data_IF_668615779644
#
_entry.id   IF_668615779644
#
_cell.length_a   1.000
_cell.length_b   1.000
_cell.length_c   1.000
_cell.angle_alpha   90.00
_cell.angle_beta   90.00
_cell.angle_gamma   90.00
#
_symmetry.space_group_name_H-M   'P 1'
#
loop_
_entity.id
_entity.type
_entity.pdbx_description
1 polymer ?
#
# COMPACT_ATOMS: atom_id res chain seq x y z
N UNK A 1 10.28 1.20 15.37
CA UNK A 1 9.12 0.38 15.42
C UNK A 1 9.68 -1.20 14.99
N UNK A 2 8.99 -1.94 15.71
CA UNK A 2 9.20 -3.72 15.54
C UNK A 2 7.93 -3.57 14.62
N UNK A 3 7.94 -4.70 12.98
CA UNK A 3 6.90 -4.93 12.33
C UNK A 3 6.84 -6.59 12.71
N UNK A 4 7.26 -7.25 13.37
CA UNK A 4 7.06 -8.41 14.04
C UNK A 4 4.99 -8.81 14.49
N UNK A 5 4.50 -7.75 14.59
CA UNK A 5 3.25 -7.67 15.10
C UNK A 5 1.86 -7.89 13.29
N UNK A 6 2.74 -8.01 12.26
CA UNK A 6 2.41 -7.49 10.93
C UNK A 6 2.68 -9.19 10.43
N UNK A 7 1.16 -9.35 9.98
CA UNK A 7 1.28 -10.47 9.26
C UNK A 7 1.91 -10.68 7.69
N UNK A 8 1.17 -9.28 6.96
CA UNK A 8 1.39 -9.16 5.65
C UNK A 8 1.48 -7.79 4.99
N UNK A 9 2.55 -7.50 4.82
CA UNK A 9 3.19 -6.01 3.77
C UNK A 9 2.63 -6.26 2.30
N UNK A 10 1.66 -5.03 2.23
CA UNK A 10 1.74 -5.42 0.12
C UNK A 10 0.40 -4.31 0.13
N UNK A 11 1.11 -3.32 -1.15
CA UNK A 11 0.20 -2.39 -1.42
C UNK A 11 -1.52 -2.60 -1.83
N UNK A 12 -2.15 -1.56 -1.91
CA UNK A 12 -4.10 -1.08 -1.92
C UNK A 12 -4.00 -2.23 -3.40
N UNK A 13 -3.16 -2.12 -4.52
CA UNK A 13 -3.36 -2.90 -6.34
C UNK A 13 -3.10 -4.21 -5.68
N UNK A 14 -2.35 -4.59 -5.20
CA UNK A 14 -1.93 -6.10 -4.95
C UNK A 14 -3.27 -6.79 -3.73
N UNK A 15 -3.56 -5.97 -2.99
CA UNK A 15 -4.63 -6.66 -2.34
C UNK A 15 -6.28 -6.95 -2.97
N UNK A 16 -6.46 -5.61 -3.86
CA UNK A 16 -7.67 -6.04 -4.75
C UNK A 16 -7.89 -6.81 -5.93
N UNK A 17 -6.09 -7.09 -6.40
CA UNK A 17 -5.72 -7.93 -7.41
C UNK A 17 -6.29 -9.39 -7.02
N UNK A 18 -5.90 -9.90 -5.67
CA UNK A 18 -6.00 -10.63 -4.91
C UNK A 18 -7.45 -10.70 -4.50
N UNK A 19 -8.55 -10.16 -4.03
CA UNK A 19 -9.75 -10.16 -3.85
C UNK A 19 -10.25 -10.39 -4.73
N UNK A 20 -9.55 -9.71 -6.08
CA UNK A 20 -10.77 -10.08 -7.38
C UNK A 20 -10.37 -11.67 -8.19
N UNK A 21 -9.27 -12.12 -7.13
CA UNK A 21 -8.68 -13.37 -7.35
C UNK A 21 -9.22 -14.39 -7.15
N UNK A 22 -9.93 -14.06 -5.52
CA UNK A 22 -10.93 -14.74 -4.47
C UNK A 22 -12.29 -14.84 -5.04
N UNK A 23 -12.62 -14.00 -5.90
CA UNK A 23 -14.25 -13.63 -5.78
C UNK A 23 -14.52 -14.01 -7.40
N UNK A 24 -13.93 -13.64 -8.47
CA UNK A 24 -14.16 -13.79 -10.24
C UNK A 24 -12.92 -14.17 -10.75
N UNK A 25 -11.72 -14.27 -10.22
CA UNK A 25 -11.17 -14.30 -10.77
C UNK A 25 -10.06 -12.78 -11.36
N UNK A 26 -9.10 -13.12 -11.95
CA UNK A 26 -8.46 -11.76 -12.39
C UNK A 26 -8.77 -10.86 -13.52
N UNK A 27 -8.41 -9.79 -13.84
CA UNK A 27 -8.99 -9.33 -14.96
C UNK A 27 -7.65 -8.43 -15.61
N UNK A 28 -6.22 -8.69 -14.99
CA UNK A 28 -5.23 -8.67 -15.69
C UNK A 28 -4.28 -9.71 -15.01
N UNK A 29 -3.40 -9.76 -16.13
CA UNK A 29 -2.40 -10.99 -15.15
C UNK A 29 -1.68 -10.20 -14.42
N UNK A 30 -0.99 -10.64 -12.97
CA UNK A 30 0.14 -10.10 -12.00
C UNK A 30 1.00 -10.91 -11.62
N UNK A 31 2.15 -10.74 -11.37
CA UNK A 31 3.52 -11.17 -11.13
C UNK A 31 3.83 -10.43 -9.62
N UNK A 32 3.96 -11.27 -8.98
CA UNK A 32 4.09 -11.20 -7.23
C UNK A 32 5.56 -11.72 -6.71
N UNK A 33 6.13 -10.62 -6.03
CA UNK A 33 7.63 -11.28 -5.64
C UNK A 33 7.15 -11.12 -3.83
N UNK A 34 7.30 -12.73 -3.39
CA UNK A 34 6.89 -12.61 -1.76
C UNK A 34 8.30 -12.99 -1.59
N UNK A 35 8.10 -12.27 0.18
CA UNK A 35 9.15 -12.57 0.82
C UNK A 35 8.80 -12.19 1.94
N UNK A 36 9.27 -13.62 2.95
CA UNK A 36 8.92 -14.06 3.92
C UNK A 36 10.05 -13.65 5.40
N UNK A 37 9.84 -12.28 6.04
CA UNK A 37 10.83 -12.53 7.06
C UNK A 37 10.01 -12.63 8.70
N UNK A 38 11.04 -13.41 9.40
CA UNK A 38 9.98 -13.98 10.35
C UNK A 38 8.88 -14.50 9.50
N UNK A 39 7.70 -14.29 10.61
CA UNK A 39 6.27 -14.56 10.29
C UNK A 39 5.36 -13.07 9.12
N UNK A 40 6.63 -11.84 8.94
CA UNK A 40 5.46 -11.04 8.12
C UNK A 40 5.71 -11.69 6.45
N UNK A 41 4.84 -11.86 5.79
CA UNK A 41 4.84 -11.58 4.30
C UNK A 41 4.99 -10.90 3.81
N UNK A 42 6.17 -10.21 2.89
CA UNK A 42 5.82 -8.91 2.36
C UNK A 42 5.78 -8.78 0.42
N UNK A 43 4.64 -8.86 0.26
CA UNK A 43 4.31 -9.15 -1.44
C UNK A 43 4.67 -7.75 -2.29
N UNK A 44 5.50 -7.91 -3.34
CA UNK A 44 5.36 -6.51 -3.97
C UNK A 44 4.81 -6.87 -5.43
N UNK A 45 4.41 -6.97 -5.85
CA UNK A 45 3.57 -6.49 -7.68
C UNK A 45 4.01 -6.11 -8.42
N UNK A 46 4.41 -6.84 -10.21
CA UNK A 46 4.53 -6.31 -11.11
C UNK A 46 2.82 -6.39 -11.91
N UNK A 47 2.56 -5.29 -12.28
CA UNK A 47 0.88 -5.15 -12.54
C UNK A 47 1.39 -5.18 -13.93
N UNK A 48 0.77 -5.56 -15.41
CA UNK A 48 0.48 -4.96 -16.86
C UNK A 48 0.45 -3.51 -16.86
N UNK A 49 -0.02 -2.77 -15.69
CA UNK A 49 -0.51 -1.81 -15.81
C UNK A 49 0.70 -0.47 -16.72
N UNK A 50 1.74 -1.37 -15.68
CA UNK A 50 3.29 -0.64 -15.53
C UNK A 50 3.62 -0.28 -16.89
N UNK A 51 3.15 -1.30 -17.94
CA UNK A 51 3.70 -1.35 -18.82
C UNK A 51 3.20 -1.07 -20.40
N UNK A 52 1.82 0.14 -20.31
CA UNK A 52 0.78 0.27 -21.15
C UNK A 52 0.77 1.98 -21.11
N UNK A 53 1.61 2.61 -20.28
CA UNK A 53 1.42 4.23 -20.29
C UNK A 53 1.38 5.06 -21.73
N UNK A 54 2.41 3.95 -22.62
CA UNK A 54 2.41 4.45 -23.94
C UNK A 54 1.83 3.66 -24.97
N UNK A 55 0.29 3.98 -25.27
CA UNK A 55 -0.33 3.44 -26.27
C UNK A 55 -0.60 4.58 -26.72
N UNK A 56 -0.09 4.80 -28.05
CA UNK A 56 -0.64 6.01 -28.84
C UNK A 56 -1.81 6.34 -29.25
N UNK A 57 -2.92 5.15 -29.38
CA UNK A 57 -4.20 4.36 -29.70
C UNK A 57 -5.23 5.12 -28.28
N UNK A 58 -4.74 5.24 -26.78
CA UNK A 58 -5.73 5.58 -26.00
C UNK A 58 -6.53 7.16 -25.61
N UNK A 59 -7.28 7.26 -26.13
CA UNK A 59 -7.52 8.93 -25.68
C UNK A 59 -6.69 9.51 -24.30
N UNK A 60 -6.94 10.57 -24.24
CA UNK A 60 -6.01 11.31 -23.22
C UNK A 60 -6.97 11.03 -21.98
N UNK A 61 -6.01 10.46 -21.12
CA UNK A 61 -6.66 10.60 -19.79
C UNK A 61 -6.39 11.49 -18.87
N UNK A 62 -7.38 12.66 -18.33
CA UNK A 62 -7.73 13.45 -17.72
C UNK A 62 -7.52 13.68 -16.28
N UNK A 63 -7.29 12.54 -16.04
CA UNK A 63 -7.34 11.94 -14.15
C UNK A 63 -6.10 13.36 -13.90
N UNK A 64 -4.80 13.36 -14.16
CA UNK A 64 -3.67 14.32 -13.79
C UNK A 64 -4.06 15.79 -13.74
N UNK A 65 -4.68 15.87 -15.01
CA UNK A 65 -4.88 17.34 -14.90
C UNK A 65 -6.11 17.79 -14.35
N UNK A 66 -7.10 17.15 -13.32
CA UNK A 66 -7.96 16.62 -12.91
C UNK A 66 -7.45 16.87 -11.49
N UNK A 67 -7.06 16.31 -10.78
CA UNK A 67 -5.54 16.18 -9.74
C UNK A 67 -5.02 17.73 -9.49
N UNK A 68 -4.46 18.02 -10.57
CA UNK A 68 -3.75 19.38 -11.13
C UNK A 68 -4.77 20.67 -10.79
N UNK A 69 -5.51 20.61 -11.20
CA UNK A 69 -6.58 21.74 -10.86
C UNK A 69 -7.64 21.44 -9.78
N UNK A 70 -7.67 20.47 -9.05
CA UNK A 70 -8.64 20.31 -8.15
C UNK A 70 -8.03 20.41 -6.65
N UNK A 71 -6.38 20.37 -6.82
CA UNK A 71 -5.87 20.14 -5.39
C UNK A 71 -4.88 21.16 -4.97
N UNK A 72 -4.59 21.35 -4.28
CA UNK A 72 -3.22 22.42 -3.73
C UNK A 72 -2.55 21.85 -2.65
N UNK A 73 -1.48 22.06 -2.66
CA UNK A 73 -0.08 21.86 -1.82
C UNK A 73 0.21 22.89 -0.94
N UNK A 74 0.10 22.77 0.79
CA UNK A 74 0.20 23.81 1.70
C UNK A 74 1.61 24.00 1.37
N UNK A 75 1.79 25.49 1.97
CA UNK A 75 3.13 26.12 1.60
C UNK A 75 4.77 25.19 1.86
N UNK A 76 4.53 24.51 2.82
CA UNK A 76 5.56 23.31 3.21
C UNK A 76 5.66 21.93 2.14
N UNK A 77 4.77 21.65 1.42
CA UNK A 77 4.25 20.51 0.94
C UNK A 77 4.76 20.78 -1.03
N UNK A 78 4.89 22.05 -1.45
CA UNK A 78 4.66 22.46 -2.60
C UNK A 78 5.73 21.95 -3.87
N UNK A 79 7.09 21.76 -2.97
CA UNK A 79 7.41 20.54 -3.98
C UNK A 79 7.42 18.97 -3.86
N UNK A 80 6.58 18.55 -3.45
CA UNK A 80 5.97 17.08 -3.58
C UNK A 80 5.29 16.33 -4.88
N UNK A 81 5.58 15.57 -5.29
CA UNK A 81 5.30 14.68 -6.75
C UNK A 81 4.11 13.44 -6.32
N UNK A 82 3.99 13.01 -5.33
CA UNK A 82 2.88 12.08 -4.78
C UNK A 82 2.97 11.98 -3.03
N UNK A 83 1.84 11.43 -2.59
CA UNK A 83 1.71 11.61 -1.20
C UNK A 83 1.53 9.79 -1.03
N UNK A 84 1.62 9.18 -0.16
CA UNK A 84 2.13 7.53 0.10
C UNK A 84 1.59 7.71 1.63
N UNK A 85 0.76 6.43 1.52
CA UNK A 85 0.33 6.32 3.41
C UNK A 85 0.44 4.36 3.54
N UNK A 86 0.77 4.55 4.51
CA UNK A 86 0.76 3.49 5.34
C UNK A 86 -0.39 3.37 6.38
N UNK A 87 -1.52 1.92 6.33
CA UNK A 87 -2.44 1.67 6.84
C UNK A 87 -2.23 0.25 7.47
N UNK A 88 -2.27 0.14 8.97
CA UNK A 88 -2.58 -1.27 9.54
C UNK A 88 -3.51 -1.68 10.42
N UNK A 89 -4.64 -2.56 9.96
CA UNK A 89 -5.36 -2.83 10.18
C UNK A 89 -5.67 -4.56 10.13
N UNK A 90 -6.94 -4.74 10.98
CA UNK A 90 -7.64 -6.71 11.07
C UNK A 90 -8.04 -6.77 9.49
N UNK A 91 -7.60 -7.42 8.95
CA UNK A 91 -8.25 -8.67 7.43
C UNK A 91 -8.52 -9.64 8.19
N UNK A 92 -9.98 -10.38 9.13
CA UNK A 92 -10.17 -11.31 9.76
C UNK A 92 -9.21 -11.65 10.55
N UNK A 93 -8.36 -12.38 10.80
CA UNK A 93 -7.65 -13.33 11.68
C UNK A 93 -6.28 -12.63 11.09
N UNK A 94 -5.73 -12.01 10.14
CA UNK A 94 -4.63 -11.57 9.50
C UNK A 94 -4.79 -9.57 9.90
N UNK A 95 -3.82 -9.81 10.46
CA UNK A 95 -2.99 -8.28 10.75
C UNK A 95 -2.07 -7.85 9.26
N UNK A 96 -3.00 -6.64 8.31
CA UNK A 96 -2.60 -6.17 7.36
C UNK A 96 -1.78 -5.12 7.47
N UNK A 97 -0.57 -4.79 6.74
CA UNK A 97 -0.20 -3.38 6.15
C UNK A 97 -0.51 -3.09 4.77
N UNK A 98 -1.29 -2.09 4.80
CA UNK A 98 -2.16 -1.72 3.24
C UNK A 98 -1.01 -0.40 2.57
N UNK A 99 0.11 -0.23 1.82
CA UNK A 99 0.55 1.12 1.14
C UNK A 99 -0.69 1.17 0.04
N UNK A 100 -0.76 2.53 -0.05
CA UNK A 100 -1.34 3.36 -1.52
C UNK A 100 -0.86 4.53 -1.24
N UNK A 101 -0.81 5.16 -2.61
CA UNK A 101 -0.76 6.37 -3.36
C UNK A 101 -2.16 7.21 -2.50
N UNK A 102 -2.12 8.45 -2.20
CA UNK A 102 -2.86 9.20 -1.39
C UNK A 102 -3.49 10.30 -2.42
N UNK A 103 -4.74 10.59 -3.29
CA UNK A 103 -4.87 11.80 -4.27
C UNK A 103 -4.69 13.05 -3.36
N UNK A 104 -5.47 13.37 -2.45
CA UNK A 104 -5.99 14.41 -1.99
C UNK A 104 -6.57 14.39 -0.32
N UNK A 105 -6.36 15.26 0.52
CA UNK A 105 -7.06 15.50 1.96
C UNK A 105 -8.28 16.62 1.54
N UNK A 106 -9.78 16.01 1.84
CA UNK A 106 -10.63 17.30 2.59
C UNK A 106 -11.11 17.26 3.72
N UNK A 107 -11.23 18.60 4.01
CA UNK A 107 -11.80 18.54 5.66
C UNK A 107 -13.24 19.83 5.42
N UNK A 108 -14.13 19.88 5.60
CA UNK A 108 -15.24 20.83 5.71
C UNK A 108 -15.13 21.74 6.33
N UNK A 109 -13.88 21.76 7.34
CA UNK A 109 -13.71 22.44 8.66
C UNK A 109 -12.98 24.11 7.77
N UNK A 110 -13.63 25.12 7.74
CA UNK A 110 -13.10 26.32 7.14
C UNK A 110 -11.57 25.98 7.54
N UNK A 111 -10.01 26.40 6.74
CA UNK A 111 -8.82 26.52 7.18
C UNK A 111 -8.52 27.40 7.62
N UNK A 112 -8.78 27.63 8.80
CA UNK A 112 -8.63 28.69 10.41
C UNK A 112 -7.28 28.27 10.85
N UNK A 113 -6.94 29.41 11.45
CA UNK A 113 -5.73 29.21 11.88
C UNK A 113 -5.39 27.64 13.24
N UNK A 114 -4.45 26.66 12.58
CA UNK A 114 -4.14 25.62 13.03
C UNK A 114 -4.98 24.61 14.27
N UNK A 115 -5.85 23.78 13.86
CA UNK A 115 -6.22 22.79 14.05
C UNK A 115 -5.69 22.46 15.72
N UNK A 116 -6.29 22.61 16.70
CA UNK A 116 -5.62 22.37 18.05
C UNK A 116 -4.98 21.00 17.68
N UNK A 117 -3.77 20.88 17.97
CA UNK A 117 -2.89 19.82 18.48
C UNK A 117 -3.77 18.40 18.74
N UNK A 118 -4.04 17.24 18.01
CA UNK A 118 -4.86 15.88 19.10
C UNK A 118 -4.83 15.82 20.76
N UNK A 119 -6.03 16.14 20.65
CA UNK A 119 -6.86 15.51 21.88
C UNK A 119 -7.62 14.41 21.97
N UNK A 120 -7.11 13.01 21.44
CA UNK A 120 -8.31 12.17 21.07
C UNK A 120 -8.24 11.70 22.61
N UNK A 121 -9.97 11.80 23.71
CA UNK A 121 -10.63 10.66 24.62
C UNK A 121 -10.76 9.78 23.75
N UNK A 122 -9.73 8.66 24.23
CA UNK A 122 -9.94 7.20 24.45
C UNK A 122 -9.43 6.28 23.42
N UNK A 123 -8.55 6.44 22.87
CA UNK A 123 -7.61 5.76 21.82
C UNK A 123 -6.03 5.54 22.51
N UNK A 124 -5.89 4.39 23.01
CA UNK A 124 -4.33 3.66 23.34
C UNK A 124 -3.23 3.69 22.15
N UNK A 125 -3.60 4.74 21.16
CA UNK A 125 -2.61 4.64 19.86
C UNK A 125 -1.86 6.48 20.45
N UNK A 126 -0.92 6.12 21.31
CA UNK A 126 -0.27 7.49 21.73
C UNK A 126 0.02 8.48 20.60
N UNK A 127 -0.73 9.78 20.68
CA UNK A 127 -0.27 11.03 20.02
C UNK A 127 1.25 11.04 19.70
N UNK A 128 1.67 10.58 18.29
CA UNK A 128 2.91 11.38 17.60
C UNK A 128 2.61 12.71 17.29
N UNK A 129 2.82 13.71 18.03
CA UNK A 129 3.27 14.52 17.37
C UNK A 129 4.87 14.08 16.91
N UNK A 130 5.63 14.35 16.23
CA UNK A 130 7.41 13.80 16.13
C UNK A 130 7.82 14.86 16.95
N UNK A 131 8.30 13.49 17.79
CA UNK A 131 8.92 14.51 18.84
C UNK A 131 10.47 14.56 18.76
N UNK A 132 10.88 15.95 18.58
CA UNK A 132 12.68 16.52 18.67
C UNK A 132 13.32 15.15 17.68
N UNK A 133 13.42 14.18 18.95
CA UNK A 133 13.78 13.20 18.55
C UNK A 133 13.65 12.49 17.62
N UNK A 134 12.74 11.96 17.26
CA UNK A 134 11.98 11.80 16.07
C UNK A 134 12.62 12.40 14.86
N UNK A 135 12.36 13.56 14.83
CA UNK A 135 13.02 14.32 13.74
C UNK A 135 14.11 14.23 13.56
N UNK A 136 15.25 14.38 14.31
CA UNK A 136 16.17 13.93 14.53
C UNK A 136 16.84 12.95 13.93
N UNK A 137 16.30 11.64 14.35
CA UNK A 137 16.63 10.72 13.66
C UNK A 137 16.15 10.39 12.47
N UNK A 138 14.57 10.98 11.82
CA UNK A 138 14.50 10.82 10.39
C UNK A 138 16.26 11.48 9.37
N UNK A 139 16.17 12.45 10.07
CA UNK A 139 17.12 13.97 9.50
C UNK A 139 18.84 12.62 9.24
N UNK A 140 18.88 11.89 10.05
CA UNK A 140 19.92 11.05 10.37
C UNK A 140 20.33 10.25 9.45
N UNK A 141 18.77 9.13 9.42
CA UNK A 141 18.80 8.53 7.98
C UNK A 141 19.20 8.51 6.26
N UNK A 142 19.08 9.59 6.50
CA UNK A 142 18.97 10.25 4.67
C UNK A 142 20.61 10.04 4.77
N UNK A 143 21.18 9.33 5.08
CA UNK A 143 22.95 9.20 4.78
C UNK A 143 23.17 8.86 3.68
N UNK A 144 22.20 8.10 2.68
CA UNK A 144 22.13 7.89 1.31
C UNK A 144 22.28 8.95 0.46
N UNK A 145 22.38 9.73 -0.25
CA UNK A 145 22.72 11.24 -0.80
C UNK A 145 21.76 11.69 -1.64
N UNK A 146 20.69 10.57 -2.70
CA UNK A 146 19.75 10.54 -3.29
C UNK A 146 18.39 11.06 -3.02
N UNK A 147 18.24 10.68 -1.65
CA UNK A 147 16.73 11.06 -1.22
C UNK A 147 16.64 11.49 0.11
N UNK A 148 16.59 12.64 0.63
CA UNK A 148 16.33 13.64 2.08
C UNK A 148 15.18 13.29 2.31
N UNK A 149 14.64 12.81 3.27
CA UNK A 149 13.49 12.55 4.27
C UNK A 149 13.36 14.10 5.10
N UNK A 150 12.11 14.52 4.62
CA UNK A 150 12.01 15.86 5.60
C UNK A 150 10.70 15.19 6.00
N UNK A 151 10.39 16.06 7.64
CA UNK A 151 9.64 16.05 8.06
C UNK A 151 9.06 17.50 7.88
N UNK A 152 7.59 17.39 7.32
CA UNK A 152 6.87 18.86 7.17
C UNK A 152 5.21 18.17 7.43
N UNK A 153 4.48 19.06 6.94
CA UNK A 153 2.84 18.97 7.13
C UNK A 153 2.47 18.91 8.74
N UNK A 154 1.19 18.93 9.01
CA UNK A 154 0.61 18.79 10.31
C UNK A 154 -0.48 16.94 9.97
N UNK A 155 0.08 16.45 8.87
CA UNK A 155 -0.88 14.85 8.66
C UNK A 155 -2.06 15.19 8.78
N UNK A 156 -2.73 13.81 7.99
CA UNK A 156 -3.75 14.12 7.81
C UNK A 156 -4.68 13.01 8.29
N UNK A 157 -6.35 13.31 8.69
CA UNK A 157 -7.03 12.47 9.56
C UNK A 157 -7.34 11.23 8.02
N UNK A 158 -7.66 9.82 8.89
CA UNK A 158 -8.37 9.02 7.95
C UNK A 158 -9.35 9.33 7.02
N UNK A 159 -10.26 10.53 8.06
CA UNK A 159 -11.61 10.82 7.46
C UNK A 159 -11.60 11.59 6.80
N UNK A 160 -10.25 12.34 7.09
CA UNK A 160 -10.18 13.49 5.78
C UNK A 160 -9.56 13.25 4.85
N UNK A 161 -9.20 11.59 4.27
CA UNK A 161 -8.72 11.43 2.90
C UNK A 161 -9.80 11.16 1.58
N UNK A 162 -9.13 11.79 0.53
CA UNK A 162 -10.08 11.65 -0.67
C UNK A 162 -9.30 11.15 -1.88
N UNK A 163 -10.27 10.31 -2.32
CA UNK A 163 -9.46 10.06 -3.73
C UNK A 163 -10.57 10.49 -4.80
N UNK A 164 -9.60 10.84 -5.92
CA UNK A 164 -9.88 11.82 -7.11
C UNK A 164 -10.07 11.18 -8.57
N UNK A 165 -11.25 11.24 -9.10
CA UNK A 165 -11.51 10.21 -10.02
C UNK A 165 -12.41 10.98 -11.53
N UNK A 166 -11.43 11.69 -12.28
CA UNK A 166 -12.47 12.15 -13.91
C UNK A 166 -12.54 10.63 -14.60
N UNK A 167 -13.99 11.06 -14.96
CA UNK A 167 -14.36 10.40 -16.02
C UNK A 167 -15.44 11.10 -17.19
N UNK A 168 -15.88 10.52 -18.66
CA UNK A 168 -16.47 11.09 -19.09
C UNK A 168 -17.81 10.58 -18.74
N UNK A 169 -18.22 9.98 -17.89
CA UNK A 169 -18.86 9.39 -17.37
C UNK A 169 -19.80 9.40 -15.96
N UNK A 170 -20.87 9.17 -15.80
CA UNK A 170 -21.17 9.24 -13.91
C UNK A 170 -20.46 7.53 -13.68
N UNK A 171 -19.87 7.44 -12.41
CA UNK A 171 -19.60 6.31 -11.43
C UNK A 171 -19.92 6.27 -10.72
N UNK A 172 -20.82 5.08 -10.45
CA UNK A 172 -21.31 4.91 -9.11
C UNK A 172 -20.27 4.78 -8.00
N UNK A 173 -20.25 5.13 -6.77
CA UNK A 173 -19.32 4.66 -5.73
C UNK A 173 -18.54 3.37 -5.43
N UNK A 174 -20.11 2.85 -5.43
CA UNK A 174 -20.41 1.24 -5.49
C UNK A 174 -18.68 0.24 -6.39
N UNK A 175 -18.40 1.27 -7.90
CA UNK A 175 -17.28 1.13 -8.57
C UNK A 175 -15.72 1.05 -7.70
N UNK A 176 -15.97 1.99 -6.62
CA UNK A 176 -14.48 2.36 -6.06
C UNK A 176 -14.76 1.91 -4.65
N UNK A 177 -15.39 1.41 -4.34
CA UNK A 177 -15.58 1.03 -3.01
C UNK A 177 -14.25 -0.02 -2.51
N UNK A 178 -13.60 -1.20 -3.48
CA UNK A 178 -13.04 -1.97 -2.71
C UNK A 178 -11.37 -0.89 -2.20
N UNK A 179 -11.47 -0.01 -3.27
CA UNK A 179 -10.17 1.05 -3.01
C UNK A 179 -10.71 2.22 -1.76
N UNK A 180 -11.57 2.59 -1.82
CA UNK A 180 -11.96 3.23 -0.66
C UNK A 180 -12.04 2.46 0.68
N UNK A 181 -12.35 1.23 0.72
CA UNK A 181 -12.45 0.31 1.93
C UNK A 181 -11.11 -0.10 2.31
N UNK A 182 -10.32 -0.82 1.56
CA UNK A 182 -8.74 -1.00 1.60
C UNK A 182 -8.10 0.05 1.97
N UNK A 183 -8.38 1.18 1.76
CA UNK A 183 -7.27 2.15 1.69
C UNK A 183 -7.86 3.27 3.18
N UNK A 184 -9.05 3.16 3.40
CA UNK A 184 -9.67 3.77 4.75
C UNK A 184 -10.05 5.01 4.09
N UNK A 185 -10.25 5.14 2.78
CA UNK A 185 -10.32 6.52 2.24
C UNK A 185 -12.06 7.33 2.29
N UNK A 186 -12.21 7.56 3.19
CA UNK A 186 -13.69 8.60 3.20
C UNK A 186 -13.87 9.36 2.38
N UNK A 187 -13.36 9.69 1.78
CA UNK A 187 -14.23 10.96 0.52
C UNK A 187 -13.81 10.10 -0.75
N UNK A 188 -14.57 10.46 -1.66
CA UNK A 188 -14.30 10.31 -3.31
C UNK A 188 -14.87 11.79 -4.04
N UNK A 189 -13.81 12.03 -4.65
CA UNK A 189 -13.96 13.85 -5.27
C UNK A 189 -13.84 12.63 -6.98
N UNK A 190 -15.48 13.64 -7.63
CA UNK A 190 -15.34 12.98 -8.97
C UNK A 190 -15.70 14.46 -9.97
N UNK A 191 -14.90 14.43 -10.67
CA UNK A 191 -14.99 15.23 -12.40
C UNK A 191 -15.52 14.67 -13.69
N UNK A 192 -16.68 15.08 -13.76
CA UNK A 192 -17.55 14.59 -15.35
C UNK A 192 -16.82 15.57 -15.99
N UNK A 193 -16.38 15.12 -17.56
CA UNK A 193 -15.88 15.90 -18.59
C UNK A 193 -16.27 15.51 -19.34
N UNK A 194 -16.16 16.51 -21.00
CA UNK A 194 -16.09 15.96 -22.44
C UNK A 194 -14.83 16.88 -23.06
N UNK A 195 -14.11 15.47 -23.06
CA UNK A 195 -12.96 15.90 -23.75
C UNK A 195 -12.17 16.93 -22.78
N UNK A 196 -12.16 16.99 -21.87
CA UNK A 196 -11.10 17.47 -20.75
C UNK A 196 -11.45 18.68 -20.25
N UNK A 197 -12.72 19.29 -20.64
CA UNK A 197 -13.51 20.16 -20.54
C UNK A 197 -14.82 19.50 -18.65
N UNK A 198 -13.86 19.65 -17.93
CA UNK A 198 -14.93 19.38 -16.07
C UNK A 198 -16.34 20.36 -16.69
N UNK A 199 -17.51 19.49 -16.26
CA UNK A 199 -18.79 20.38 -16.75
C UNK A 199 -19.39 20.15 -15.11
N UNK A 200 -19.25 19.14 -14.63
CA UNK A 200 -19.97 18.73 -13.46
C UNK A 200 -18.87 17.89 -12.33
N UNK A 201 -18.67 18.28 -10.91
CA UNK A 201 -17.69 17.95 -9.77
C UNK A 201 -18.99 17.40 -8.65
N UNK A 202 -18.63 16.00 -8.15
CA UNK A 202 -19.70 15.49 -7.20
C UNK A 202 -18.25 15.52 -5.63
N UNK A 203 -18.56 15.62 -5.02
CA UNK A 203 -18.06 15.03 -3.80
C UNK A 203 -18.88 13.91 -2.65
N UNK A 204 -18.65 12.55 -2.59
CA UNK A 204 -19.03 12.01 -1.61
C UNK A 204 -18.40 11.14 -0.65
N UNK A 205 -18.89 11.12 0.50
CA UNK A 205 -18.08 10.71 1.87
C UNK A 205 -19.38 9.32 1.22
N UNK A 206 -18.08 8.23 1.37
CA UNK A 206 -18.36 6.78 1.71
C UNK A 206 -17.94 5.86 2.44
N UNK A 207 -17.92 6.48 4.04
CA UNK A 207 -17.67 5.83 5.57
C UNK A 207 -18.92 5.40 5.77
N UNK A 208 -20.51 6.07 5.33
CA UNK A 208 -21.41 4.95 5.47
C UNK A 208 -21.65 3.31 4.74
N UNK A 209 -20.83 3.82 3.72
CA UNK A 209 -21.36 2.41 2.56
C UNK A 209 -19.95 1.53 2.96
N UNK A 210 -19.34 1.50 3.78
CA UNK A 210 -17.75 1.12 4.49
C UNK A 210 -18.68 -0.94 5.10
N UNK A 211 -19.15 -0.56 5.99
CA UNK A 211 -20.17 -1.46 6.54
C UNK A 211 -21.21 -2.65 5.57
N UNK A 212 -21.70 -1.78 4.83
CA UNK A 212 -22.71 -2.71 3.98
C UNK A 212 -21.81 -3.26 2.55
N UNK A 213 -20.56 -2.39 2.68
CA UNK A 213 -20.05 -3.59 1.52
C UNK A 213 -19.36 -4.27 2.59
N UNK A 214 -18.86 -4.28 3.04
CA UNK A 214 -18.36 -5.11 4.10
C UNK A 214 -19.02 -6.55 4.36
N UNK A 215 -20.46 -6.61 5.09
CA UNK A 215 -21.39 -7.46 4.94
C UNK A 215 -21.32 -8.40 3.31
N UNK A 216 -21.67 -7.46 2.75
CA UNK A 216 -22.41 -7.78 0.98
C UNK A 216 -21.14 -8.92 0.96
N UNK A 217 -19.41 -8.83 1.04
CA UNK A 217 -18.58 -9.14 0.60
C UNK A 217 -17.81 -10.36 1.97
N UNK A 218 -18.60 -10.89 2.88
CA UNK A 218 -17.89 -11.31 3.95
C UNK A 218 -17.21 -12.77 3.11
N UNK A 219 -17.76 -13.16 2.65
CA UNK A 219 -17.50 -14.43 1.83
C UNK A 219 -15.80 -14.40 1.09
N UNK A 220 -15.77 -13.57 0.63
CA UNK A 220 -14.63 -12.82 -0.68
C UNK A 220 -13.60 -12.57 0.72
N UNK A 221 -14.16 -11.77 1.77
CA UNK A 221 -12.97 -11.66 2.59
C UNK A 221 -12.52 -12.62 3.43
N UNK A 222 -13.51 -13.17 3.88
CA UNK A 222 -12.85 -14.92 4.60
C UNK A 222 -12.28 -15.82 3.69
N UNK A 223 -12.36 -15.22 2.24
CA UNK A 223 -11.70 -16.23 1.16
C UNK A 223 -9.82 -15.78 1.16
N UNK A 224 -10.30 -14.35 1.03
CA UNK A 224 -8.49 -13.20 0.66
C UNK A 224 -8.16 -13.54 2.47
N UNK A 225 -8.53 -13.80 3.20
CA UNK A 225 -7.84 -13.91 4.63
C UNK A 225 -7.17 -15.33 4.63
N UNK A 226 -7.61 -16.73 4.35
CA UNK A 226 -7.44 -17.98 4.06
C UNK A 226 -6.14 -18.15 3.30
N UNK A 227 -6.25 -16.73 1.52
CA UNK A 227 -5.22 -17.13 0.75
C UNK A 227 -3.96 -16.72 1.48
N UNK A 228 -4.17 -15.40 2.07
CA UNK A 228 -2.53 -14.65 2.86
C UNK A 228 -2.11 -15.88 3.68
N UNK A 229 -2.70 -16.64 4.32
CA UNK A 229 -2.29 -17.50 5.30
C UNK A 229 -1.67 -18.69 4.50
N UNK A 230 -2.33 -19.09 3.49
CA UNK A 230 -1.64 -20.37 2.56
C UNK A 230 -0.47 -19.39 1.93
N UNK A 231 -0.70 -18.12 1.35
CA UNK A 231 0.73 -18.03 0.60
C UNK A 231 1.38 -17.75 1.64
N UNK A 232 1.62 -17.18 2.96
CA UNK A 232 2.79 -17.20 3.97
C UNK A 232 3.08 -18.38 4.42
N UNK A 233 2.49 -19.42 4.31
CA UNK A 233 3.03 -21.41 4.87
C UNK A 233 3.71 -21.51 3.37
N UNK A 234 3.30 -21.62 2.16
CA UNK A 234 3.76 -21.58 0.90
C UNK A 234 5.37 -21.17 1.02
N UNK A 235 5.08 -19.81 1.06
CA UNK A 235 6.78 -19.33 0.68
C UNK A 235 7.45 -19.63 1.50
N UNK A 236 6.77 -19.74 3.27
CA UNK A 236 7.73 -20.19 4.18
C UNK A 236 8.62 -21.80 4.00
N UNK A 237 7.28 -22.51 3.16
CA UNK A 237 8.34 -24.20 2.66
C UNK A 237 9.14 -24.06 1.41
N UNK A 238 8.91 -22.57 0.49
CA UNK A 238 10.27 -22.75 -0.06
C UNK A 238 11.63 -21.91 0.55
N UNK A 239 11.82 -22.20 1.74
CA UNK A 239 12.68 -21.07 2.15
C UNK A 239 12.59 -19.20 2.11
N UNK A 240 11.37 -19.11 2.20
CA UNK A 240 11.13 -17.21 2.77
C UNK A 240 10.90 -16.76 1.25
N UNK A 241 10.71 -17.06 0.48
CA UNK A 241 10.95 -16.62 -1.28
C UNK A 241 10.27 -16.99 -2.40
N UNK A 242 9.34 -16.44 -2.89
CA UNK A 242 8.62 -17.05 -3.98
C UNK A 242 7.69 -16.21 -4.67
N UNK A 243 7.62 -16.66 -6.14
CA UNK A 243 6.92 -16.04 -7.11
C UNK A 243 5.72 -16.60 -7.40
N UNK A 244 4.78 -15.18 -6.92
CA UNK A 244 3.18 -15.81 -7.47
C UNK A 244 3.05 -15.17 -8.72
N UNK A 245 2.22 -15.97 -9.83
CA UNK A 245 2.12 -15.68 -11.09
C UNK A 245 0.41 -15.89 -11.00
N UNK A 246 -0.44 -15.38 -11.51
CA UNK A 246 -1.71 -15.42 -11.77
C UNK A 246 -1.73 -14.87 -13.65
N UNK A 247 -1.73 -15.43 -14.58
CA UNK A 247 -1.84 -15.81 -15.74
C UNK A 247 -3.24 -15.32 -16.71
N UNK A 248 -3.61 -14.76 -16.71
CA UNK A 248 -5.03 -14.52 -17.57
C UNK A 248 -5.38 -15.01 -18.74
N UNK A 249 -4.27 -15.33 -19.62
CA UNK A 249 -4.03 -16.01 -20.87
C UNK A 249 -4.14 -17.43 -20.73
N UNK A 250 -4.20 -18.13 -19.62
CA UNK A 250 -4.37 -18.98 -19.00
C UNK A 250 -5.07 -19.65 -18.24
N UNK A 251 -5.55 -18.95 -17.05
CA UNK A 251 -6.58 -19.01 -15.92
C UNK A 251 -6.42 -17.61 -15.66
N UNK A 252 -7.50 -17.41 -14.96
CA UNK A 252 -8.17 -16.50 -14.42
C UNK A 252 -8.31 -16.54 -12.51
N UNK A 253 -8.25 -18.02 -12.76
CA UNK A 253 -8.76 -18.70 -11.09
C UNK A 253 -7.43 -19.83 -10.71
N UNK A 254 -6.05 -19.65 -11.29
CA UNK A 254 -5.17 -20.23 -11.02
C UNK A 254 -4.00 -19.13 -10.40
N UNK A 255 -4.07 -19.58 -9.12
CA UNK A 255 -2.36 -18.83 -8.64
C UNK A 255 -0.93 -19.93 -8.84
N UNK A 256 -0.27 -19.54 -9.60
CA UNK A 256 0.82 -20.41 -9.55
C UNK A 256 1.83 -19.83 -8.46
N UNK A 257 2.37 -20.55 -7.92
CA UNK A 257 3.91 -20.54 -6.74
C UNK A 257 5.00 -20.86 -7.37
N UNK A 258 5.89 -20.20 -7.73
CA UNK A 258 7.09 -20.61 -7.87
C UNK A 258 8.05 -20.18 -7.31
N UNK A 259 9.87 -20.93 -7.19
CA UNK A 259 10.75 -20.89 -6.47
C UNK A 259 11.46 -19.68 -7.00
N UNK A 260 11.73 -18.43 -6.97
CA UNK A 260 12.83 -17.61 -7.70
C UNK A 260 13.97 -17.87 -8.00
N UNK A 261 14.53 -18.17 -8.75
CA UNK A 261 15.82 -18.68 -9.41
C UNK A 261 16.95 -17.82 -9.00
N UNK A 262 16.65 -16.54 -9.21
CA UNK A 262 17.73 -15.86 -8.49
C UNK A 262 16.73 -15.47 -7.15
N UNK A 263 17.62 -15.46 -5.64
CA UNK A 263 17.38 -15.10 -4.77
C UNK A 263 17.40 -13.37 -4.62
N UNK A 264 16.21 -12.51 -4.01
CA UNK A 264 16.22 -11.08 -4.37
C UNK A 264 16.35 -10.56 -2.73
N UNK A 265 17.11 -9.84 -2.37
CA UNK A 265 17.23 -9.04 -1.14
C UNK A 265 16.27 -7.70 -1.16
N UNK A 266 15.00 -8.07 -1.08
CA UNK A 266 14.32 -6.61 -0.96
C UNK A 266 14.76 -5.50 0.23
N UNK A 267 15.07 -5.88 0.87
CA UNK A 267 15.66 -5.06 2.03
C UNK A 267 17.47 -5.36 2.64
N UNK A 268 17.87 -4.16 3.19
CA UNK A 268 19.07 -4.51 3.75
C UNK A 268 18.82 -5.17 4.96
N UNK A 269 19.93 -6.24 4.92
CA UNK A 269 20.25 -6.51 6.52
C UNK A 269 20.05 -5.88 7.54
N UNK A 270 20.77 -4.91 7.65
CA UNK A 270 20.56 -3.60 8.94
C UNK A 270 19.03 -3.39 8.78
N UNK A 271 18.14 -3.28 7.90
CA UNK A 271 16.86 -3.06 7.84
C UNK A 271 15.95 -3.69 8.55
N UNK A 272 16.34 -5.09 8.16
CA UNK A 272 15.88 -5.85 8.98
C UNK A 272 15.98 -6.43 10.05
N UNK A 273 17.43 -6.14 10.33
CA UNK A 273 17.76 -5.94 12.04
C UNK A 273 16.87 -4.73 13.01
N UNK A 274 17.08 -3.85 11.98
CA UNK A 274 16.41 -2.78 12.74
C UNK A 274 14.90 -2.73 13.51
N UNK A 275 14.29 -3.59 12.18
CA UNK A 275 12.55 -3.40 12.05
C UNK A 275 11.69 -5.08 12.61
N UNK A 276 12.56 -5.90 12.28
CA UNK A 276 12.19 -7.41 13.00
C UNK A 276 13.15 -8.08 14.21
N UNK A 277 12.07 -8.61 15.13
CA UNK A 277 12.97 -9.18 15.83
C UNK A 277 14.05 -10.54 15.64
N UNK A 278 15.29 -10.23 16.62
CA UNK A 278 16.05 -11.55 15.78
C UNK A 278 15.38 -12.72 16.45
N UNK A 279 15.36 -13.93 15.47
CA UNK A 279 15.10 -15.14 15.56
C UNK A 279 16.02 -15.60 16.80
N UNK A 280 16.09 -16.27 17.67
CA UNK A 280 17.07 -16.76 18.69
C UNK A 280 17.20 -17.79 18.38
N UNK A 281 17.63 -18.74 16.77
CA UNK A 281 18.41 -19.47 16.27
C UNK A 281 19.17 -19.91 17.06
N UNK A 282 18.87 -21.12 18.08
CA UNK A 282 19.16 -21.69 18.80
C UNK A 282 20.88 -22.26 18.15
N UNK A 283 21.78 -22.35 19.20
CA UNK A 283 23.54 -22.10 18.34
C UNK A 283 23.38 -23.52 17.46
N UNK A 284 23.68 -22.99 16.08
CA UNK A 284 23.88 -24.06 14.98
C UNK A 284 25.43 -23.10 14.41
N UNK A 285 26.86 -22.72 15.09
CA UNK A 285 27.86 -22.21 14.86
C UNK A 285 28.04 -23.06 13.61
N UNK A 286 27.79 -22.46 12.28
CA UNK A 286 28.55 -22.25 10.76
C UNK A 286 29.50 -21.69 11.06
N UNK A 287 31.16 -22.37 11.26
CA UNK A 287 32.10 -21.82 11.08
C UNK A 287 32.34 -21.33 9.62
N UNK A 288 32.89 -20.40 9.35
CA UNK A 288 32.86 -20.19 7.99
C UNK A 288 34.66 -20.47 8.25
N UNK A 289 35.52 -21.47 6.93
CA UNK A 289 36.31 -21.66 7.02
C UNK A 289 36.92 -20.69 6.66
N UNK A 290 38.35 -20.29 7.33
CA UNK A 290 39.41 -19.39 7.03
C UNK A 290 40.02 -19.95 5.53
N UNK A 291 39.70 -18.58 4.27
CA UNK A 291 40.23 -18.83 3.46
C UNK A 291 41.48 -19.19 3.14
N UNK A 292 42.13 -20.50 2.82
CA UNK A 292 43.66 -21.27 2.66
C UNK A 292 44.38 -20.00 1.44
N UNK A 293 45.98 -19.91 2.10
CA UNK A 293 46.79 -18.61 1.07
C UNK A 293 47.14 -19.75 -0.15
N UNK A 294 47.27 -18.65 -0.77
CA UNK A 294 48.17 -18.70 -2.61
C UNK A 294 49.23 -19.36 -2.42
N UNK A 295 49.28 -20.55 -3.10
CA UNK A 295 51.08 -20.67 -3.25
C UNK A 295 50.91 -21.50 -4.27
N UNK A 296 51.30 -20.73 -5.80
CA UNK A 296 52.11 -19.71 -6.19
C UNK A 296 51.78 -19.06 -7.36
#
# INVERSE_FOLDING_TARGET
MKLDDIDVILTRNTIRSLLSFVKTGIKRSVAMQMHLINNTLIIAADEEKNRRYNDPRKRPNWGHAFEDAFTSYSAELRDSISHHRVIKYKLGSVTVAVCHEADASYSQLPQGPQHPAYQERGSSFGNIKPSAGLRRRYEQLSTDGLTKVRLAGAGTFPSEMAELKASCFFQSIGTHMNQLWFGRTSYIITGKHAEGNFQECGIVNAESEFSIWEERHQEALQKLDSLIMILRERVGSLGGQGVGIINKSRSKTILEIWTAQKKTEPLSVEFIERHWSQIETGRFSVQFGSNMTRQD
#
